data_IF_097404501863
#
_entry.id   IF_097404501863
#
_cell.length_a   1.000
_cell.length_b   1.000
_cell.length_c   1.000
_cell.angle_alpha   90.00
_cell.angle_beta   90.00
_cell.angle_gamma   90.00
#
_symmetry.space_group_name_H-M   'P 1'
#
loop_
_entity.id
_entity.type
_entity.pdbx_description
1 polymer ?
#
# COMPACT_ATOMS: atom_id res chain seq x y z
N UNK A 1 48.89 -36.05 -33.55
CA UNK A 1 48.05 -35.55 -33.56
C UNK A 1 46.96 -35.39 -33.37
N UNK A 2 45.89 -35.42 -32.15
CA UNK A 2 44.48 -35.77 -32.07
C UNK A 2 44.36 -34.86 -31.54
N UNK A 3 43.28 -33.92 -31.99
CA UNK A 3 42.88 -32.63 -30.71
C UNK A 3 41.83 -33.37 -30.00
N UNK A 4 41.83 -33.20 -28.31
CA UNK A 4 40.61 -33.60 -27.40
C UNK A 4 39.61 -32.90 -27.59
N UNK A 5 38.34 -33.06 -28.62
CA UNK A 5 37.96 -31.72 -28.06
C UNK A 5 36.73 -31.85 -26.72
N UNK A 6 37.19 -31.30 -25.60
CA UNK A 6 36.06 -31.83 -24.73
C UNK A 6 35.16 -30.81 -24.66
N UNK A 7 33.90 -32.20 -24.18
CA UNK A 7 32.55 -31.96 -24.68
C UNK A 7 31.84 -30.62 -23.36
N UNK A 8 31.78 -29.10 -23.87
CA UNK A 8 30.92 -28.52 -23.40
C UNK A 8 29.48 -28.71 -22.70
N UNK A 9 29.31 -29.53 -21.56
CA UNK A 9 28.21 -29.35 -20.64
C UNK A 9 27.44 -28.31 -20.91
N UNK A 10 25.93 -28.38 -21.09
CA UNK A 10 25.09 -26.65 -21.25
C UNK A 10 25.07 -26.58 -19.98
N UNK A 11 25.29 -25.33 -19.88
CA UNK A 11 25.00 -24.64 -19.18
C UNK A 11 23.41 -24.57 -18.36
N UNK A 12 23.13 -24.63 -17.28
CA UNK A 12 21.89 -24.81 -16.99
C UNK A 12 20.78 -23.19 -17.37
N UNK A 13 20.18 -23.59 -18.29
CA UNK A 13 19.07 -22.22 -18.29
C UNK A 13 18.49 -21.82 -17.06
N UNK A 14 18.67 -20.76 -16.79
CA UNK A 14 18.27 -19.90 -15.83
C UNK A 14 16.72 -19.78 -15.88
N UNK A 15 16.05 -20.24 -15.68
CA UNK A 15 14.38 -20.14 -15.75
C UNK A 15 14.28 -18.91 -14.81
N UNK A 16 13.93 -18.09 -15.87
CA UNK A 16 13.62 -16.61 -15.25
C UNK A 16 12.03 -16.70 -14.19
N UNK A 17 12.40 -17.44 -13.10
CA UNK A 17 11.27 -17.17 -12.42
C UNK A 17 10.55 -15.74 -12.54
N UNK A 18 9.75 -15.67 -13.32
CA UNK A 18 8.87 -14.41 -12.97
C UNK A 18 7.69 -15.03 -11.81
N UNK A 19 8.35 -15.09 -10.93
CA UNK A 19 7.59 -14.65 -9.63
C UNK A 19 7.13 -13.84 -9.96
N UNK A 20 5.84 -13.41 -10.07
CA UNK A 20 5.07 -11.91 -9.73
C UNK A 20 5.37 -11.82 -8.23
N UNK A 21 5.94 -10.88 -7.85
CA UNK A 21 5.96 -10.61 -6.30
C UNK A 21 4.53 -11.23 -5.74
N UNK A 22 4.74 -11.95 -5.21
CA UNK A 22 3.32 -12.71 -4.19
C UNK A 22 3.07 -11.27 -3.38
N UNK A 23 1.73 -11.02 -3.94
CA UNK A 23 1.38 -9.91 -3.42
C UNK A 23 1.04 -10.37 -1.98
N UNK A 24 1.98 -10.04 -0.93
CA UNK A 24 1.88 -10.72 0.25
C UNK A 24 0.99 -10.40 1.08
N UNK A 25 -0.28 -12.05 1.04
CA UNK A 25 -0.89 -11.64 2.27
C UNK A 25 0.25 -11.33 3.48
N UNK A 26 -0.01 -10.08 3.92
CA UNK A 26 1.01 -9.84 4.77
C UNK A 26 0.71 -10.80 5.70
N UNK A 27 1.38 -11.51 6.24
CA UNK A 27 1.24 -12.98 7.02
C UNK A 27 1.46 -11.68 8.70
N UNK A 28 0.53 -12.10 9.55
CA UNK A 28 0.68 -11.62 10.57
C UNK A 28 0.48 -9.75 10.59
N UNK A 29 -0.36 -8.98 10.20
CA UNK A 29 -0.57 -8.02 9.95
C UNK A 29 -1.76 -7.97 11.44
N UNK A 30 -0.85 -7.94 12.93
CA UNK A 30 -1.54 -7.09 14.09
C UNK A 30 -1.35 -6.03 14.07
N UNK A 31 -2.57 -5.26 14.07
CA UNK A 31 -3.08 -4.69 14.34
C UNK A 31 -2.21 -3.45 15.40
N UNK A 32 -1.79 -4.48 16.42
CA UNK A 32 -1.02 -3.56 17.59
C UNK A 32 0.72 -3.21 17.20
N UNK A 33 1.18 -3.82 15.96
CA UNK A 33 2.80 -3.44 15.53
C UNK A 33 2.36 -1.65 14.51
N UNK A 34 3.66 -1.90 14.94
CA UNK A 34 4.01 -0.23 13.95
C UNK A 34 3.13 -0.80 12.34
N UNK A 35 3.38 -1.41 11.51
CA UNK A 35 3.20 -2.11 10.52
C UNK A 35 1.59 -1.60 10.28
N UNK A 36 0.91 -3.01 11.67
CA UNK A 36 -0.54 -2.81 11.93
C UNK A 36 -1.00 -1.09 11.84
N UNK A 37 -0.66 -0.32 12.62
CA UNK A 37 -0.99 1.19 13.11
C UNK A 37 -0.84 2.21 11.79
N UNK A 38 0.33 1.54 10.60
CA UNK A 38 0.63 2.46 9.62
C UNK A 38 -0.89 1.83 8.42
N UNK A 39 -0.66 0.75 8.40
CA UNK A 39 -1.94 -0.03 7.72
C UNK A 39 -3.48 0.92 8.08
N UNK A 40 -3.68 0.63 9.62
CA UNK A 40 -5.13 1.61 9.31
C UNK A 40 -4.71 2.65 9.48
N UNK A 41 -3.88 3.63 9.75
CA UNK A 41 -3.74 5.14 9.16
C UNK A 41 -3.95 5.30 7.40
N UNK A 42 -3.21 4.30 6.66
CA UNK A 42 -3.47 4.51 5.15
C UNK A 42 -4.74 4.03 4.82
N UNK A 43 -5.53 3.09 5.16
CA UNK A 43 -6.36 2.34 4.94
C UNK A 43 -7.77 3.63 5.30
N UNK A 44 -7.65 4.15 6.63
CA UNK A 44 -8.93 5.49 6.95
C UNK A 44 -8.20 6.44 6.10
N UNK A 45 -7.36 7.14 6.11
CA UNK A 45 -7.13 8.02 4.87
C UNK A 45 -7.46 7.94 3.47
N UNK A 46 -7.45 6.57 2.94
CA UNK A 46 -7.70 6.28 1.60
C UNK A 46 -9.76 5.83 1.14
N UNK A 47 -10.02 5.47 2.63
CA UNK A 47 -11.24 5.08 2.63
C UNK A 47 -12.28 5.92 2.71
N UNK A 48 -11.51 7.53 3.83
CA UNK A 48 -11.98 8.82 3.81
C UNK A 48 -12.41 9.64 2.37
N UNK A 49 -11.43 9.30 1.66
CA UNK A 49 -11.06 10.13 0.28
C UNK A 49 -12.05 9.15 -1.37
N UNK A 50 -12.09 8.01 -0.82
CA UNK A 50 -12.33 7.07 -2.02
C UNK A 50 -13.64 6.60 -1.70
N UNK A 51 -14.49 5.75 -0.59
CA UNK A 51 -15.46 5.82 0.16
C UNK A 51 -15.46 3.95 0.36
N UNK A 52 -16.55 3.32 0.30
CA UNK A 52 -16.44 1.68 0.74
C UNK A 52 -16.42 0.86 -1.20
N UNK A 53 -16.81 1.74 -2.17
CA UNK A 53 -16.81 1.17 -3.22
C UNK A 53 -15.43 0.48 -3.72
N UNK A 54 -14.23 1.31 -3.22
CA UNK A 54 -13.42 1.11 -3.63
C UNK A 54 -12.04 -0.07 -2.58
N UNK A 55 -13.55 -0.32 -1.68
CA UNK A 55 -12.39 -0.85 -0.40
C UNK A 55 -11.20 -2.01 -0.78
N UNK A 56 -11.43 -2.71 -1.35
CA UNK A 56 -11.04 -3.62 -1.87
C UNK A 56 -9.29 -3.07 -2.85
N UNK A 57 -9.28 -1.83 -3.19
CA UNK A 57 -8.04 -1.63 -3.84
C UNK A 57 -7.97 -0.39 -2.91
N UNK A 58 -8.31 0.15 -1.96
CA UNK A 58 -7.81 0.90 -0.78
C UNK A 58 -7.10 0.00 -0.09
N UNK A 59 -7.80 -1.30 0.47
CA UNK A 59 -7.06 -2.20 1.23
C UNK A 59 -5.53 -2.70 0.81
N UNK A 60 -5.62 -2.85 -0.17
CA UNK A 60 -4.45 -3.52 -1.15
C UNK A 60 -3.33 -2.54 -1.33
N UNK A 61 -3.78 -1.19 -2.00
CA UNK A 61 -3.00 -0.12 -1.95
C UNK A 61 -2.35 0.31 -0.37
N UNK A 62 -3.28 0.52 0.76
CA UNK A 62 -2.71 0.67 2.24
C UNK A 62 -1.58 -0.49 2.47
N UNK A 63 -2.01 -1.93 1.85
CA UNK A 63 -0.75 -2.52 2.68
C UNK A 63 0.45 -2.34 1.57
N UNK A 64 -0.01 -2.14 0.45
CA UNK A 64 1.02 -1.83 -0.56
C UNK A 64 2.22 -0.82 0.24
N UNK A 65 1.42 0.37 0.71
CA UNK A 65 2.43 1.40 0.99
C UNK A 65 2.66 1.23 2.36
N UNK A 66 2.79 -0.16 3.27
CA UNK A 66 2.95 -0.14 4.48
C UNK A 66 4.23 -1.33 4.18
N UNK A 67 3.86 -2.30 2.93
CA UNK A 67 5.22 -2.66 2.92
C UNK A 67 6.45 -2.15 2.37
N UNK A 68 6.12 -0.94 1.03
CA UNK A 68 7.10 0.31 1.02
C UNK A 68 7.88 0.87 2.32
N UNK A 69 7.02 1.49 3.28
CA UNK A 69 7.61 1.80 4.27
C UNK A 69 8.65 0.79 5.06
N UNK A 70 8.48 -0.52 5.38
CA UNK A 70 9.25 -1.51 5.95
C UNK A 70 10.60 -1.85 5.40
N UNK A 71 10.28 -2.23 3.83
CA UNK A 71 11.13 -2.24 3.04
C UNK A 71 12.11 -1.14 3.02
N UNK A 72 12.11 0.42 3.28
CA UNK A 72 12.64 1.13 2.89
C UNK A 72 13.13 1.36 5.08
N UNK A 73 12.69 1.42 5.32
CA UNK A 73 13.20 0.72 7.00
C UNK A 73 14.38 -0.36 7.19
N UNK A 74 13.96 -1.09 6.27
CA UNK A 74 15.04 -2.23 6.79
C UNK A 74 16.32 -1.86 5.69
N UNK A 75 16.28 -1.42 4.83
CA UNK A 75 17.07 -0.59 3.85
C UNK A 75 17.88 0.51 4.90
N UNK A 76 17.57 1.35 5.72
CA UNK A 76 17.89 2.17 6.12
C UNK A 76 19.04 1.73 7.96
N UNK A 77 18.12 0.30 8.30
CA UNK A 77 18.73 -0.01 9.25
C UNK A 77 20.43 -0.44 9.45
N UNK A 78 20.50 0.03 10.23
CA UNK A 78 22.23 -0.33 10.71
C UNK A 78 22.42 -1.65 10.66
N UNK A 79 21.45 -2.05 11.38
CA UNK A 79 21.67 -3.67 12.06
C UNK A 79 21.82 -4.49 11.19
N UNK A 80 20.97 -4.27 10.03
CA UNK A 80 20.64 -5.47 9.14
C UNK A 80 21.81 -5.34 7.64
N UNK A 81 21.98 -6.52 7.90
CA UNK A 81 23.80 -6.23 6.22
C UNK A 81 23.37 -7.20 5.17
N UNK A 82 23.99 -7.31 4.54
CA UNK A 82 24.45 -8.19 3.16
C UNK A 82 22.83 -8.55 2.41
N UNK A 83 22.41 -9.29 2.81
CA UNK A 83 21.28 -10.13 1.40
C UNK A 83 20.10 -9.53 1.85
N UNK A 84 19.91 -9.08 3.30
CA UNK A 84 18.46 -8.17 3.24
C UNK A 84 18.33 -6.90 2.71
N UNK A 85 19.22 -6.44 3.21
CA UNK A 85 19.32 -5.02 2.08
C UNK A 85 19.55 -5.48 0.46
N UNK A 86 19.87 -6.34 0.04
CA UNK A 86 19.78 -6.41 -1.22
C UNK A 86 18.78 -6.94 -1.63
N UNK A 87 17.93 -7.73 -1.08
CA UNK A 87 16.45 -8.50 -1.69
C UNK A 87 15.45 -7.38 -0.75
N UNK A 88 15.64 -6.60 -0.17
CA UNK A 88 14.88 -5.00 0.22
C UNK A 88 15.02 -4.15 -1.02
N UNK A 89 16.12 -3.95 -1.82
CA UNK A 89 16.65 -2.91 -2.81
C UNK A 89 15.97 -3.98 -4.46
N UNK A 90 16.24 -4.85 -4.06
CA UNK A 90 15.00 -5.46 -5.59
C UNK A 90 13.85 -5.49 -5.60
N UNK A 91 12.93 -5.88 -4.27
CA UNK A 91 11.72 -5.49 -3.87
C UNK A 91 11.30 -4.16 -4.06
N UNK A 92 11.78 -2.93 -3.58
CA UNK A 92 11.54 -1.96 -4.18
C UNK A 92 10.73 -0.94 -5.26
N UNK A 93 11.22 -1.64 -6.29
CA UNK A 93 10.93 -0.73 -7.43
C UNK A 93 9.29 -1.56 -8.07
N UNK A 94 9.33 -3.05 -7.60
CA UNK A 94 8.48 -3.48 -7.98
C UNK A 94 6.75 -3.01 -7.08
N UNK A 95 7.44 -2.67 -5.73
CA UNK A 95 6.37 -2.33 -4.69
C UNK A 95 6.32 -1.36 -5.39
N UNK A 96 6.63 -0.11 -5.60
CA UNK A 96 6.51 1.76 -6.10
C UNK A 96 5.80 1.05 -7.52
N UNK A 97 5.96 0.73 -8.19
CA UNK A 97 5.36 0.34 -9.40
C UNK A 97 3.70 -0.03 -9.29
N UNK A 98 3.59 -1.43 -8.36
CA UNK A 98 2.39 -2.01 -7.90
C UNK A 98 1.57 -0.79 -7.37
N UNK A 99 2.22 0.32 -6.59
CA UNK A 99 1.47 1.30 -5.71
C UNK A 99 1.26 2.31 -6.56
N UNK A 100 2.13 2.79 -7.59
CA UNK A 100 1.40 3.81 -8.64
C UNK A 100 0.47 3.50 -9.37
N UNK A 101 0.35 2.00 -9.72
CA UNK A 101 -0.65 1.22 -10.84
C UNK A 101 -2.09 1.32 -10.02
N UNK A 102 -1.99 0.82 -8.29
CA UNK A 102 -3.27 1.16 -7.75
C UNK A 102 -3.62 2.43 -7.20
N UNK A 103 -3.11 3.54 -7.52
CA UNK A 103 -3.22 4.78 -7.21
C UNK A 103 -3.72 5.13 -9.09
N UNK A 104 -3.47 4.92 -10.11
CA UNK A 104 -3.64 5.27 -10.69
C UNK A 104 -5.51 4.09 -10.88
N UNK A 105 -5.26 3.65 -10.97
CA UNK A 105 -6.75 2.82 -10.90
C UNK A 105 -7.84 3.83 -9.76
N UNK A 106 -7.30 3.64 -8.84
CA UNK A 106 -8.06 4.38 -7.67
C UNK A 106 -8.48 5.47 -7.88
N UNK A 107 -7.74 6.38 -8.77
CA UNK A 107 -7.69 8.01 -9.36
C UNK A 107 -8.80 8.02 -10.55
N UNK A 108 -8.60 6.64 -11.04
CA UNK A 108 -8.86 6.99 -12.72
C UNK A 108 -10.74 6.35 -12.19
N UNK A 109 -11.03 5.77 -11.02
CA UNK A 109 -12.30 5.65 -10.72
C UNK A 109 -13.08 7.14 -10.77
N UNK A 110 -14.15 7.46 -10.89
CA UNK A 110 -14.79 8.85 -10.55
C UNK A 110 -14.78 9.15 -8.81
N UNK A 111 -14.15 9.89 -8.44
CA UNK A 111 -14.55 10.29 -7.35
C UNK A 111 -15.68 9.99 -6.76
N UNK A 112 -16.24 9.19 -5.82
CA UNK A 112 -17.09 8.84 -5.26
C UNK A 112 -18.23 9.90 -4.76
N UNK A 113 -19.27 9.74 -5.20
CA UNK A 113 -20.02 11.52 -5.04
C UNK A 113 -19.99 12.02 -3.66
N UNK A 114 -18.73 13.26 -3.82
CA UNK A 114 -18.98 13.37 -2.43
C UNK A 114 -19.81 12.88 -1.23
N UNK A 115 -20.09 12.18 -0.44
CA UNK A 115 -20.60 11.82 0.83
C UNK A 115 -21.10 13.44 1.38
N UNK A 116 -22.89 13.71 0.80
CA UNK A 116 -23.08 14.73 1.44
C UNK A 116 -22.01 15.63 2.85
N UNK A 117 -21.87 16.74 2.63
CA UNK A 117 -21.68 16.55 4.08
C UNK A 117 -21.94 16.64 5.09
N UNK A 118 -21.12 15.71 6.33
CA UNK A 118 -21.34 15.06 7.06
C UNK A 118 -22.06 16.13 8.20
N UNK A 119 -23.82 16.05 8.51
CA UNK A 119 -24.59 16.73 9.19
C UNK A 119 -24.48 18.20 9.28
N UNK A 120 -25.74 18.34 9.44
CA UNK A 120 -25.58 19.99 9.96
C UNK A 120 -24.65 20.32 10.57
N UNK A 121 -23.06 21.37 10.13
CA UNK A 121 -22.39 21.97 10.89
C UNK A 121 -22.94 22.09 11.95
N UNK A 122 -22.14 21.93 13.59
CA UNK A 122 -21.91 22.83 14.43
C UNK A 122 -23.30 23.83 14.85
N UNK A 123 -22.47 24.70 13.97
CA UNK A 123 -23.58 25.83 13.48
C UNK A 123 -24.85 26.56 13.25
N UNK A 124 -25.11 25.12 12.72
CA UNK A 124 -26.23 25.04 12.34
C UNK A 124 -27.55 24.89 13.19
N UNK A 125 -26.93 23.49 14.30
CA UNK A 125 -27.62 22.96 15.32
C UNK A 125 -27.68 24.21 16.26
N UNK A 126 -26.54 25.18 16.54
CA UNK A 126 -26.25 26.28 17.38
C UNK A 126 -27.34 27.29 16.88
N UNK A 127 -27.15 27.75 15.92
CA UNK A 127 -28.27 28.56 15.15
C UNK A 127 -29.71 27.95 15.36
N UNK A 128 -30.08 27.07 15.33
CA UNK A 128 -31.67 26.59 15.84
C UNK A 128 -31.88 26.96 17.20
N UNK A 129 -30.75 26.95 17.74
CA UNK A 129 -30.84 27.42 19.13
C UNK A 129 -30.57 28.15 20.14
N UNK A 130 -30.01 29.53 19.29
CA UNK A 130 -29.75 30.64 19.49
C UNK A 130 -30.84 31.93 19.51
N UNK A 131 -32.43 31.15 18.77
CA UNK A 131 -33.45 32.10 18.97
C UNK A 131 -34.34 31.48 19.72
N UNK A 132 -34.35 32.14 20.86
CA UNK A 132 -35.22 32.14 21.68
C UNK A 132 -36.28 32.92 21.62
N UNK A 133 -36.74 33.99 20.53
CA UNK A 133 -37.29 35.23 20.40
C UNK A 133 -38.26 35.27 19.46
N UNK A 134 -39.20 34.21 19.75
CA UNK A 134 -40.78 34.41 19.16
C UNK A 134 -42.05 33.93 20.15
N UNK A 135 -41.88 34.18 21.59
CA UNK A 135 -43.18 34.13 22.34
C UNK A 135 -43.40 35.13 23.32
N UNK A 136 -43.66 36.53 22.73
CA UNK A 136 -44.44 37.18 23.30
C UNK A 136 -45.13 37.99 21.78
#
# INVERSE_FOLDING_TARGET
MTDDAVPIEPKPKRRKQFGRPGLVRLPGLDLRTIEGRAFRHHYRRLFAEFGPEHETIIRELAATRVAIEATQAEMLDRNVEGWVKARAREALPGLSRLATKLEARLSATKPAPAAEPAAPALAAILARHASPEAAE
#
